data_IF_132126229981
#
_entry.id   IF_132126229981
#
_cell.length_a   1.000
_cell.length_b   1.000
_cell.length_c   1.000
_cell.angle_alpha   90.00
_cell.angle_beta   90.00
_cell.angle_gamma   90.00
#
_symmetry.space_group_name_H-M   'P 1'
#
loop_
_entity.id
_entity.type
_entity.pdbx_description
1 polymer ?
#
# COMPACT_ATOMS: atom_id res chain seq x y z
N UNK A 1 0.83 5.55 -57.11
CA UNK A 1 -0.60 4.93 -56.95
C UNK A 1 -0.21 4.27 -55.36
N UNK A 2 -0.42 4.99 -54.39
CA UNK A 2 0.39 5.00 -52.99
C UNK A 2 -1.39 4.23 -52.29
N UNK A 3 -0.74 3.18 -52.26
CA UNK A 3 -1.43 2.09 -51.25
C UNK A 3 -0.72 1.58 -50.10
N UNK A 4 -1.16 2.39 -49.04
CA UNK A 4 -0.85 2.59 -47.73
C UNK A 4 -0.30 1.26 -47.26
N UNK A 5 0.52 0.81 -46.73
CA UNK A 5 1.00 -0.18 -45.81
C UNK A 5 -0.35 -0.08 -44.42
N UNK A 6 -1.32 -0.99 -44.54
CA UNK A 6 -1.89 -1.23 -43.44
C UNK A 6 -1.55 -1.55 -42.41
N UNK A 7 -0.45 -1.22 -41.76
CA UNK A 7 -0.42 -1.59 -40.39
C UNK A 7 -1.76 -2.07 -39.49
N UNK A 8 -1.24 -3.46 -39.72
CA UNK A 8 -3.02 -4.28 -39.15
C UNK A 8 -2.28 -4.32 -37.64
N UNK A 9 -2.82 -3.51 -37.08
CA UNK A 9 -2.49 -3.01 -35.62
C UNK A 9 -2.89 -4.41 -34.61
N UNK A 10 -2.49 -5.31 -34.75
CA UNK A 10 -2.94 -6.48 -34.19
C UNK A 10 -3.34 -6.62 -32.87
N UNK A 11 -4.95 -6.42 -32.35
CA UNK A 11 -5.14 -6.13 -30.83
C UNK A 11 -4.95 -6.92 -30.28
N UNK A 12 -4.25 -6.32 -28.94
CA UNK A 12 -3.67 -6.99 -27.86
C UNK A 12 -4.06 -8.22 -28.02
N UNK A 13 -4.01 -9.49 -26.86
CA UNK A 13 -4.47 -10.86 -26.18
C UNK A 13 -5.38 -10.31 -25.26
N UNK A 14 -6.63 -10.59 -25.33
CA UNK A 14 -7.79 -9.98 -23.86
C UNK A 14 -8.84 -10.54 -24.42
N UNK A 15 -9.52 -10.16 -23.08
CA UNK A 15 -10.79 -10.25 -23.13
C UNK A 15 -11.40 -8.94 -23.81
N UNK A 16 -12.28 -8.96 -24.74
CA UNK A 16 -12.93 -7.91 -25.77
C UNK A 16 -14.50 -8.08 -25.31
N UNK A 17 -15.19 -7.29 -25.42
CA UNK A 17 -16.76 -7.42 -25.51
C UNK A 17 -17.01 -7.95 -26.98
N UNK A 18 -18.02 -8.26 -27.03
CA UNK A 18 -19.17 -8.79 -27.74
C UNK A 18 -20.33 -8.07 -27.90
N UNK A 19 -21.31 -8.44 -26.46
CA UNK A 19 -22.18 -8.03 -26.54
C UNK A 19 -22.40 -7.40 -24.62
N UNK A 20 -23.58 -6.02 -24.55
CA UNK A 20 -23.91 -6.49 -22.92
C UNK A 20 -23.37 -7.11 -22.24
N UNK A 21 -23.35 -8.50 -22.51
CA UNK A 21 -23.33 -9.08 -21.43
C UNK A 21 -22.18 -10.87 -21.20
N UNK A 22 -21.69 -10.62 -22.55
CA UNK A 22 -20.76 -11.63 -22.81
C UNK A 22 -19.44 -10.91 -23.51
N UNK A 23 -18.28 -11.53 -23.01
CA UNK A 23 -16.88 -11.06 -23.44
C UNK A 23 -15.93 -12.55 -24.02
N UNK A 24 -15.17 -11.96 -25.21
CA UNK A 24 -14.18 -13.30 -25.66
C UNK A 24 -13.35 -13.40 -25.54
N UNK A 25 -12.32 -14.42 -25.04
CA UNK A 25 -10.85 -14.16 -25.16
C UNK A 25 -10.13 -14.06 -26.96
N UNK A 26 -9.57 -13.06 -27.31
CA UNK A 26 -8.75 -12.75 -28.55
C UNK A 26 -7.28 -13.16 -27.87
N UNK A 27 -6.62 -14.04 -28.95
CA UNK A 27 -5.54 -14.69 -28.34
C UNK A 27 -4.10 -14.04 -28.94
N UNK A 28 -4.28 -12.75 -29.49
CA UNK A 28 -3.62 -11.79 -30.77
C UNK A 28 -3.60 -11.72 -31.79
N UNK A 29 -4.14 -13.15 -32.47
CA UNK A 29 -4.09 -14.01 -33.64
C UNK A 29 -5.29 -13.99 -34.52
N UNK A 30 -6.54 -14.70 -33.03
CA UNK A 30 -7.82 -15.43 -33.86
C UNK A 30 -8.79 -15.01 -32.16
N UNK A 31 -10.15 -15.11 -32.43
CA UNK A 31 -10.72 -15.54 -31.62
C UNK A 31 -11.02 -16.88 -30.84
N UNK A 32 -10.76 -16.46 -29.89
CA UNK A 32 -11.37 -18.33 -29.37
C UNK A 32 -12.55 -18.34 -28.51
N UNK A 33 -12.94 -19.65 -28.25
CA UNK A 33 -14.16 -20.50 -28.03
C UNK A 33 -14.13 -19.84 -26.35
N UNK A 34 -13.06 -18.96 -25.81
CA UNK A 34 -13.89 -18.89 -24.37
C UNK A 34 -14.72 -17.35 -24.47
N UNK A 35 -16.00 -17.89 -23.85
CA UNK A 35 -16.71 -16.84 -23.43
C UNK A 35 -16.93 -16.58 -21.58
N UNK A 36 -17.08 -15.36 -21.21
CA UNK A 36 -16.77 -14.75 -20.00
C UNK A 36 -17.63 -13.84 -19.39
N UNK A 37 -19.04 -14.22 -18.80
CA UNK A 37 -20.16 -13.00 -18.55
C UNK A 37 -19.46 -11.74 -18.31
N UNK A 38 -19.94 -11.13 -18.60
CA UNK A 38 -20.23 -9.01 -18.14
C UNK A 38 -20.47 -9.18 -16.92
N UNK A 39 -20.30 -9.62 -15.78
CA UNK A 39 -20.49 -9.47 -14.35
C UNK A 39 -20.62 -8.00 -14.38
N UNK A 40 -22.25 -7.68 -14.70
CA UNK A 40 -22.30 -6.25 -14.58
C UNK A 40 -22.08 -5.92 -13.11
N UNK A 41 -21.43 -4.88 -12.23
CA UNK A 41 -21.29 -4.60 -10.99
C UNK A 41 -22.50 -4.64 -10.41
N UNK A 42 -23.29 -4.45 -10.37
CA UNK A 42 -24.48 -4.95 -9.73
C UNK A 42 -24.77 -6.34 -9.18
N UNK A 43 -24.36 -7.24 -9.69
CA UNK A 43 -24.46 -8.27 -10.29
C UNK A 43 -23.64 -9.21 -8.97
N UNK A 44 -22.38 -9.12 -9.37
CA UNK A 44 -20.68 -9.13 -8.51
C UNK A 44 -21.38 -8.33 -7.00
N UNK A 45 -21.88 -7.45 -6.60
CA UNK A 45 -22.28 -7.47 -5.19
C UNK A 45 -23.57 -7.89 -4.50
N UNK A 46 -24.51 -8.65 -5.43
CA UNK A 46 -25.56 -9.50 -5.32
C UNK A 46 -25.62 -11.18 -4.62
N UNK A 47 -24.00 -11.10 -5.61
CA UNK A 47 -23.63 -12.85 -5.82
C UNK A 47 -22.62 -12.91 -4.94
N UNK A 48 -21.64 -12.12 -4.25
CA UNK A 48 -20.86 -12.55 -3.15
C UNK A 48 -19.51 -12.86 -3.85
N UNK A 49 -19.57 -13.22 -5.36
CA UNK A 49 -18.40 -13.94 -6.35
C UNK A 49 -17.60 -12.23 -6.15
N UNK A 50 -17.67 -11.41 -5.36
CA UNK A 50 -16.46 -10.12 -5.99
C UNK A 50 -16.37 -9.35 -4.88
N UNK A 51 -14.82 -9.04 -5.02
CA UNK A 51 -14.22 -8.69 -3.52
C UNK A 51 -13.80 -9.10 -2.72
N UNK A 52 -12.86 -10.08 -2.01
CA UNK A 52 -12.90 -10.05 -0.91
C UNK A 52 -13.31 -8.82 0.48
N UNK A 53 -14.33 -9.06 1.01
CA UNK A 53 -14.88 -8.48 2.43
C UNK A 53 -14.11 -8.21 3.43
N UNK A 54 -12.88 -8.20 3.37
CA UNK A 54 -11.59 -7.75 4.30
C UNK A 54 -12.60 -6.86 5.04
N UNK A 55 -13.56 -6.82 5.92
CA UNK A 55 -13.93 -5.64 6.58
C UNK A 55 -13.49 -4.46 7.23
N UNK A 56 -13.73 -3.28 6.11
CA UNK A 56 -12.77 -2.34 6.09
C UNK A 56 -13.09 -1.87 7.57
N UNK A 57 -13.48 -1.99 8.61
CA UNK A 57 -13.41 -2.30 9.96
C UNK A 57 -12.67 -3.14 10.83
N UNK A 58 -12.46 -4.76 10.28
CA UNK A 58 -11.31 -5.30 10.09
C UNK A 58 -10.03 -4.83 10.03
N UNK A 59 -9.80 -4.37 9.00
CA UNK A 59 -8.67 -4.02 8.47
C UNK A 59 -8.19 -2.66 9.35
N UNK A 60 -9.09 -1.54 9.72
CA UNK A 60 -8.66 -1.04 10.41
C UNK A 60 -8.04 -1.22 11.54
N UNK A 61 -8.92 -2.01 12.23
CA UNK A 61 -8.67 -2.51 13.81
C UNK A 61 -7.43 -2.91 13.91
N UNK A 62 -6.82 -3.77 12.68
CA UNK A 62 -5.79 -4.94 12.46
C UNK A 62 -4.70 -3.91 12.43
N UNK A 63 -4.89 -2.33 11.76
CA UNK A 63 -4.10 -1.63 11.67
C UNK A 63 -3.66 -0.64 12.95
N UNK A 64 -4.54 -0.36 13.45
CA UNK A 64 -4.64 -0.05 14.54
C UNK A 64 -4.32 -0.72 15.99
N UNK A 65 -4.13 -1.65 15.83
CA UNK A 65 -3.78 -2.96 16.79
C UNK A 65 -2.24 -2.86 16.17
N UNK A 66 -1.71 -2.91 15.36
CA UNK A 66 -0.57 -2.90 15.08
C UNK A 66 0.49 -1.51 15.13
N UNK A 67 -0.17 -0.69 14.81
CA UNK A 67 0.85 0.67 14.76
C UNK A 67 0.50 1.13 16.55
N UNK A 68 -0.52 0.66 17.24
CA UNK A 68 -0.81 0.79 18.93
C UNK A 68 0.34 0.38 19.33
N UNK A 69 0.66 -1.14 18.74
CA UNK A 69 1.94 -2.13 20.00
C UNK A 69 3.41 -1.45 19.65
N UNK A 70 3.59 -0.59 18.62
CA UNK A 70 4.67 0.01 18.20
C UNK A 70 5.31 1.36 18.90
N UNK A 71 4.08 2.16 19.62
CA UNK A 71 3.98 3.19 19.95
C UNK A 71 4.86 3.13 21.68
N UNK A 72 4.50 1.89 22.30
CA UNK A 72 4.97 1.72 23.84
C UNK A 72 7.04 1.41 23.23
N UNK A 73 7.63 0.89 22.10
CA UNK A 73 8.38 0.91 21.80
C UNK A 73 9.38 2.12 21.67
N UNK A 74 8.94 2.96 20.86
CA UNK A 74 9.09 4.44 20.96
C UNK A 74 8.97 5.07 22.21
N UNK A 75 8.10 4.64 22.78
CA UNK A 75 7.90 5.56 24.25
C UNK A 75 9.03 5.17 25.45
N UNK A 76 9.46 3.92 25.13
CA UNK A 76 10.51 3.67 25.99
C UNK A 76 12.02 3.99 25.32
N UNK A 77 11.72 4.07 24.31
CA UNK A 77 13.71 4.32 23.70
C UNK A 77 13.51 6.05 23.84
N UNK A 78 12.82 6.57 23.66
CA UNK A 78 12.94 8.47 24.07
C UNK A 78 12.80 8.52 25.22
N UNK A 79 12.26 7.66 26.62
CA UNK A 79 12.53 7.66 28.10
C UNK A 79 14.03 7.66 28.30
N UNK A 80 14.46 6.37 27.63
CA UNK A 80 15.51 5.97 27.65
C UNK A 80 16.71 6.53 27.20
N UNK A 81 16.86 7.48 26.11
CA UNK A 81 18.11 8.72 25.50
C UNK A 81 17.38 10.05 26.46
N UNK A 82 16.06 10.34 27.52
CA UNK A 82 15.86 11.47 27.96
C UNK A 82 16.48 11.06 29.17
N UNK A 83 17.08 10.12 29.87
CA UNK A 83 17.61 9.71 31.02
C UNK A 83 18.95 9.91 31.10
N UNK A 84 19.76 9.22 29.69
CA UNK A 84 20.75 9.32 29.27
C UNK A 84 21.14 10.71 29.43
N UNK A 85 20.51 11.79 28.27
CA UNK A 85 20.94 12.85 28.00
C UNK A 85 20.84 13.34 29.28
N UNK A 86 19.60 13.16 30.24
CA UNK A 86 20.03 14.44 31.34
C UNK A 86 21.48 13.76 32.45
N UNK A 87 21.72 12.15 32.69
CA UNK A 87 22.98 12.11 33.13
C UNK A 87 23.86 12.63 32.48
N UNK A 88 24.64 12.44 31.33
CA UNK A 88 25.51 13.96 30.99
C UNK A 88 25.61 14.74 30.91
N UNK A 89 24.09 15.50 30.57
CA UNK A 89 24.02 16.91 31.36
C UNK A 89 24.43 17.64 32.05
N UNK A 90 24.07 16.39 33.73
CA UNK A 90 24.57 16.55 35.18
C UNK A 90 26.13 16.49 35.18
N UNK A 91 26.56 15.30 34.53
CA UNK A 91 27.75 15.23 34.51
C UNK A 91 28.68 16.49 33.60
N UNK A 92 28.51 17.06 32.51
CA UNK A 92 28.73 18.09 32.14
C UNK A 92 28.81 19.60 33.25
N UNK A 93 27.48 19.88 33.93
CA UNK A 93 27.13 20.97 34.78
C UNK A 93 28.52 20.76 36.19
N UNK A 94 28.64 19.13 36.72
CA UNK A 94 29.89 19.15 37.56
C UNK A 94 31.07 19.32 37.23
N UNK A 95 31.51 18.81 36.05
CA UNK A 95 32.57 19.60 35.45
C UNK A 95 33.13 21.23 35.17
N UNK A 96 31.95 21.54 35.14
CA UNK A 96 32.13 22.91 34.42
C UNK A 96 32.10 23.65 35.92
N UNK A 97 31.41 23.35 36.98
CA UNK A 97 31.47 23.87 38.19
C UNK A 97 33.21 23.94 38.54
N UNK A 98 33.67 22.38 38.36
CA UNK A 98 35.37 22.44 38.96
C UNK A 98 35.94 23.26 37.95
N UNK A 99 35.77 23.51 37.03
CA UNK A 99 36.43 24.18 35.83
C UNK A 99 36.71 25.74 35.65
N UNK A 100 35.24 25.83 36.04
CA UNK A 100 35.18 27.71 36.28
C UNK A 100 36.33 27.94 36.64
N UNK A 101 37.20 29.00 36.25
CA UNK A 101 38.23 29.22 36.34
C UNK A 101 38.01 30.71 37.71
N UNK A 102 38.24 30.20 39.00
CA UNK A 102 38.21 30.91 40.30
C UNK A 102 39.02 32.27 39.72
N UNK A 103 38.75 33.68 38.87
CA UNK A 103 38.36 34.71 38.86
C UNK A 103 38.42 35.25 40.43
N UNK A 104 39.98 35.40 40.87
CA UNK A 104 39.95 36.61 41.78
C UNK A 104 39.73 37.43 41.90
#
# INVERSE_FOLDING_TARGET
MTTGLILATTAPAGWYQINGQVRRWFDGRRWTEHYAPVLTRVTSERLGLGGENVSVGLHVMMVIMTLGAWLPVWGVLTALRGIRNRAFNHSLQERRVKLAPITA
#
